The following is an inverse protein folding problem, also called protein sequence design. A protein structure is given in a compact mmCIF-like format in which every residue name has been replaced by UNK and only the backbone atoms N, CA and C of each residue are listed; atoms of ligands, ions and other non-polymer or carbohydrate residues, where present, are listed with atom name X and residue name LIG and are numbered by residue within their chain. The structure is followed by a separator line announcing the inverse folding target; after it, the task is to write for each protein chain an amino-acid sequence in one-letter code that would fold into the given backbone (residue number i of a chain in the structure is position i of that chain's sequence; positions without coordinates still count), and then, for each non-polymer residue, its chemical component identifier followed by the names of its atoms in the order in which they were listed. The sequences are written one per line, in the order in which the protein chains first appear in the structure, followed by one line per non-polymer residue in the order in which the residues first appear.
data_IF_742234890285
#
_entry.id   IF_742234890285
#
_cell.length_a   1.000
_cell.length_b   1.000
_cell.length_c   1.000
_cell.angle_alpha   90.00
_cell.angle_beta   90.00
_cell.angle_gamma   90.00
#
_symmetry.space_group_name_H-M   'P 1'
#
loop_
_entity.id
_entity.type
_entity.pdbx_description
1 polymer ?
#
# COMPACT_ATOMS: atom_id res chain seq x y z
N UNK A 1 20.47 14.62 17.48
CA UNK A 1 19.29 14.97 18.25
C UNK A 1 17.88 15.50 17.43
N UNK A 2 18.14 16.11 16.42
CA UNK A 2 17.26 16.56 15.31
C UNK A 2 16.54 15.28 14.37
N UNK A 3 17.27 14.09 14.56
CA UNK A 3 16.43 13.06 12.84
C UNK A 3 15.51 12.49 14.57
N UNK A 4 15.68 12.10 15.31
CA UNK A 4 14.33 11.77 15.96
C UNK A 4 13.54 12.16 16.75
N UNK A 5 13.63 13.72 16.56
CA UNK A 5 12.29 14.30 16.75
C UNK A 5 11.41 14.41 15.35
N UNK A 6 12.29 14.46 14.49
CA UNK A 6 11.88 14.37 12.80
C UNK A 6 10.88 12.95 12.71
N UNK A 7 11.91 11.52 13.03
CA UNK A 7 10.80 10.12 13.88
C UNK A 7 9.87 10.40 14.11
N UNK A 8 10.06 11.09 15.31
CA UNK A 8 8.55 11.19 16.07
C UNK A 8 7.53 12.06 15.80
N UNK A 9 7.94 13.06 14.83
CA UNK A 9 6.73 14.31 14.16
C UNK A 9 6.19 13.01 13.43
N UNK A 10 7.21 12.52 12.57
CA UNK A 10 6.52 11.20 11.91
C UNK A 10 5.52 9.98 11.67
N UNK A 11 6.01 9.56 13.08
CA UNK A 11 5.13 8.69 13.29
C UNK A 11 3.77 9.39 13.74
N UNK A 12 4.16 10.27 14.68
CA UNK A 12 2.48 10.71 15.29
C UNK A 12 1.75 11.20 14.26
N UNK A 13 2.34 11.89 12.98
CA UNK A 13 1.53 12.86 12.12
C UNK A 13 0.90 11.57 11.20
N UNK A 14 1.95 10.11 10.81
CA UNK A 14 1.35 9.07 10.02
C UNK A 14 -0.19 8.39 11.34
N UNK A 15 0.08 8.54 12.64
CA UNK A 15 -0.85 7.41 13.72
C UNK A 15 -2.02 8.57 13.02
N UNK A 16 -1.64 9.86 13.68
CA UNK A 16 -3.59 10.89 13.12
C UNK A 16 -3.78 10.51 11.79
N UNK A 17 -3.02 10.49 10.61
CA UNK A 17 -3.70 10.16 9.51
C UNK A 17 -4.40 8.54 9.41
N UNK A 18 -3.50 7.86 9.61
CA UNK A 18 -3.91 6.43 9.79
C UNK A 18 -5.77 6.33 10.91
N UNK A 19 -5.26 7.05 11.81
CA UNK A 19 -6.76 7.29 12.79
C UNK A 19 -8.00 7.57 12.01
N UNK A 20 -7.79 8.46 11.06
CA UNK A 20 -8.41 9.49 10.43
C UNK A 20 -9.32 8.53 9.90
N UNK A 21 -8.32 7.94 8.89
CA UNK A 21 -8.63 6.72 8.10
C UNK A 21 -9.67 5.73 8.27
N UNK A 22 -9.15 5.43 9.37
CA UNK A 22 -9.95 3.93 10.02
C UNK A 22 -11.01 4.90 10.15
N UNK A 23 -11.22 5.91 11.28
CA UNK A 23 -12.59 6.87 11.56
C UNK A 23 -13.52 6.99 10.54
N UNK A 24 -12.82 7.83 9.58
CA UNK A 24 -14.23 8.40 8.80
C UNK A 24 -14.31 7.65 7.22
N UNK A 25 -13.10 7.11 6.96
CA UNK A 25 -13.24 6.72 5.05
C UNK A 25 -13.70 5.06 5.05
N UNK A 26 -12.82 4.32 6.17
CA UNK A 26 -13.03 2.89 6.03
C UNK A 26 -12.49 2.58 4.94
N UNK A 27 -11.63 2.78 4.29
CA UNK A 27 -10.93 2.49 3.08
C UNK A 27 -9.32 1.66 3.29
N UNK A 28 -9.01 0.64 2.35
CA UNK A 28 -8.27 0.09 2.26
C UNK A 28 -6.73 1.27 2.97
N UNK A 29 -5.92 0.53 4.20
CA UNK A 29 -5.21 1.45 4.42
C UNK A 29 -4.36 2.15 3.74
N UNK A 30 -3.52 2.25 2.63
CA UNK A 30 -2.68 2.74 1.24
C UNK A 30 -4.03 3.84 0.53
N UNK A 31 -4.78 3.79 0.27
CA UNK A 31 -5.53 4.15 -0.39
C UNK A 31 -6.00 5.45 0.06
N UNK A 32 -6.67 4.79 1.69
CA UNK A 32 -7.27 5.46 2.48
C UNK A 32 -6.02 7.18 2.90
N UNK A 33 -4.77 6.75 3.26
CA UNK A 33 -3.66 7.23 3.42
C UNK A 33 -3.07 8.43 2.10
N UNK A 34 -3.31 7.63 1.50
CA UNK A 34 -2.94 8.87 -0.11
C UNK A 34 -4.23 9.93 -0.14
N UNK A 35 -5.30 9.64 -0.05
CA UNK A 35 -6.06 10.66 -0.31
C UNK A 35 -6.63 11.68 0.99
N UNK A 36 -6.25 11.27 1.70
CA UNK A 36 -5.82 12.34 3.12
C UNK A 36 -4.61 13.32 2.74
N UNK A 37 -3.57 12.28 2.34
CA UNK A 37 -2.93 13.19 1.93
C UNK A 37 -2.80 14.46 0.92
N UNK A 38 -3.39 13.90 -0.03
CA UNK A 38 -3.72 14.78 -1.03
C UNK A 38 -4.95 16.01 -0.91
N UNK A 39 -6.07 15.39 0.25
CA UNK A 39 -6.78 16.30 0.34
C UNK A 39 -6.30 17.82 1.48
N UNK A 40 -4.98 17.17 2.23
CA UNK A 40 -4.19 18.18 2.99
C UNK A 40 -3.51 18.56 2.42
N UNK A 41 -2.73 18.14 1.18
CA UNK A 41 -1.68 18.87 0.50
C UNK A 41 -2.71 20.12 -0.36
N UNK A 42 -3.82 19.70 -0.65
CA UNK A 42 -4.67 21.06 -1.39
C UNK A 42 -5.60 21.68 -0.77
N UNK A 43 -5.49 20.92 1.02
CA UNK A 43 -5.95 22.34 1.32
C UNK A 43 -5.16 23.39 1.76
N UNK A 44 -3.73 23.09 2.18
CA UNK A 44 -2.64 23.86 2.12
C UNK A 44 -2.04 24.66 1.20
N UNK A 45 -2.24 24.27 0.09
CA UNK A 45 -2.19 24.62 -1.42
C UNK A 45 -3.27 26.12 -1.51
N UNK A 46 -4.51 25.40 -1.06
CA UNK A 46 -5.97 26.59 -0.90
C UNK A 46 -5.63 27.66 -0.09
N UNK A 47 -4.95 27.35 1.35
CA UNK A 47 -5.40 28.40 2.69
C UNK A 47 -3.93 29.20 1.96
N UNK A 48 -3.16 28.88 1.62
CA UNK A 48 -1.26 29.71 1.29
C UNK A 48 -1.72 31.29 1.61
N UNK A 49 -2.88 31.92 0.94
CA UNK A 49 -3.34 32.93 0.72
C UNK A 49 -3.44 33.94 2.45
N UNK A 50 -3.49 32.57 3.58
CA UNK A 50 -4.27 33.29 4.77
C UNK A 50 -3.45 32.87 6.09
N UNK A 51 -2.22 31.90 5.43
CA UNK A 51 -1.61 31.78 6.97
C UNK A 51 -0.17 31.31 6.39
N UNK A 52 0.53 32.25 5.64
CA UNK A 52 1.86 31.45 5.17
C UNK A 52 3.02 31.43 6.25
N UNK A 53 2.77 31.43 7.83
CA UNK A 53 3.88 31.45 8.90
C UNK A 53 3.93 29.63 8.61
N UNK A 54 2.73 28.82 8.83
CA UNK A 54 2.74 27.39 9.24
C UNK A 54 2.95 26.77 7.68
N UNK A 55 2.96 27.19 6.43
CA UNK A 55 3.14 26.78 5.01
C UNK A 55 5.18 26.37 5.25
N UNK A 56 5.67 27.95 5.47
CA UNK A 56 7.32 27.33 5.58
C UNK A 56 8.41 26.76 6.83
N UNK A 57 6.74 26.36 8.35
CA UNK A 57 7.31 25.58 9.06
C UNK A 57 7.57 23.93 8.72
N UNK A 58 6.13 23.92 8.09
CA UNK A 58 5.93 22.55 7.09
C UNK A 58 7.18 22.33 6.23
N UNK A 59 7.04 23.47 5.57
CA UNK A 59 8.53 22.88 4.50
C UNK A 59 9.85 22.89 4.44
N UNK A 60 10.38 23.66 5.92
CA UNK A 60 11.62 23.47 6.11
C UNK A 60 11.52 22.21 6.77
N UNK A 61 10.62 21.17 7.43
CA UNK A 61 10.98 20.28 8.29
C UNK A 61 10.86 19.15 7.17
N UNK A 62 10.19 19.52 5.90
CA UNK A 62 9.81 18.73 4.97
C UNK A 62 11.33 18.58 4.14
N UNK A 63 11.97 19.70 3.84
CA UNK A 63 13.48 19.91 3.12
C UNK A 63 14.05 19.15 4.36
N UNK A 64 14.54 19.30 5.44
CA UNK A 64 15.65 18.57 6.29
C UNK A 64 15.39 16.86 6.31
N UNK A 65 14.56 16.41 5.53
CA UNK A 65 14.02 15.07 5.86
C UNK A 65 14.35 14.44 4.20
N UNK A 66 15.34 13.80 3.81
CA UNK A 66 15.97 13.15 3.06
C UNK A 66 15.05 11.80 2.59
N UNK A 67 13.81 11.72 2.71
CA UNK A 67 13.05 10.23 2.44
C UNK A 67 13.10 9.68 1.22
N UNK A 68 13.91 10.07 0.37
CA UNK A 68 14.05 9.33 -0.76
C UNK A 68 15.20 8.47 -0.16
N UNK A 69 16.79 8.85 0.36
CA UNK A 69 17.48 8.05 1.22
C UNK A 69 17.20 7.34 2.18
N UNK A 70 16.41 7.21 2.76
CA UNK A 70 16.02 6.69 3.88
C UNK A 70 15.06 5.32 3.11
N UNK A 71 14.07 5.48 2.12
CA UNK A 71 12.97 5.00 1.45
C UNK A 71 13.97 3.70 0.76
N UNK A 72 14.66 4.25 0.01
CA UNK A 72 15.71 3.84 -1.07
C UNK A 72 16.65 3.07 -0.37
N UNK A 73 16.93 3.75 0.13
CA UNK A 73 18.60 3.04 0.42
C UNK A 73 18.19 1.91 2.10
N UNK A 74 17.40 2.42 2.38
CA UNK A 74 17.08 1.40 3.93
C UNK A 74 15.79 0.68 3.61
N UNK A 75 14.31 1.42 4.09
CA UNK A 75 13.11 0.69 4.39
C UNK A 75 12.75 -0.66 2.85
N UNK A 76 13.18 -0.11 1.50
CA UNK A 76 12.95 -1.05 0.49
C UNK A 76 13.88 -2.18 0.65
N UNK A 77 15.18 -2.50 0.88
CA UNK A 77 15.80 -3.38 0.79
C UNK A 77 15.20 -4.14 2.15
N UNK A 78 14.59 -3.73 3.29
CA UNK A 78 14.25 -4.56 4.24
C UNK A 78 12.60 -5.29 4.25
N UNK A 79 11.72 -4.36 3.11
CA UNK A 79 10.79 -4.83 2.40
C UNK A 79 10.89 -5.63 1.82
N UNK A 80 11.62 -5.78 0.79
CA UNK A 80 12.03 -6.87 -0.62
C UNK A 80 12.24 -8.22 0.48
N UNK A 81 13.15 -7.90 0.91
CA UNK A 81 13.32 -9.28 2.00
C UNK A 81 12.76 -9.90 3.17
N UNK A 82 11.58 -9.15 3.52
CA UNK A 82 10.24 -9.76 4.50
C UNK A 82 9.42 -10.67 3.03
N UNK A 83 9.19 -9.60 2.43
CA UNK A 83 8.46 -9.99 1.06
C UNK A 83 8.84 -11.59 0.59
N UNK A 84 10.09 -11.41 0.56
CA UNK A 84 10.88 -12.87 0.22
C UNK A 84 10.48 -14.01 0.77
N UNK A 85 10.86 -13.70 2.27
CA UNK A 85 10.46 -14.88 3.32
C UNK A 85 9.16 -15.28 3.63
N UNK A 86 8.28 -14.57 2.61
CA UNK A 86 6.37 -15.11 2.84
C UNK A 86 6.42 -15.88 1.88
N UNK A 87 7.28 -16.15 0.75
CA UNK A 87 7.18 -16.18 -0.35
C UNK A 87 7.38 -18.01 -0.29
N UNK A 88 6.62 -18.84 -0.46
CA UNK A 88 6.82 -20.28 -0.98
C UNK A 88 7.85 -20.58 -1.96
N UNK A 89 9.02 -21.23 -1.87
CA UNK A 89 9.50 -21.18 -2.63
C UNK A 89 9.11 -22.00 -4.33
N UNK A 90 8.39 -23.12 -3.41
CA UNK A 90 7.35 -24.60 -4.34
C UNK A 90 6.72 -23.80 -5.23
N UNK A 91 5.70 -23.01 -4.66
CA UNK A 91 4.95 -22.70 -5.75
C UNK A 91 5.23 -21.30 -6.53
N UNK A 92 6.33 -20.89 -6.35
CA UNK A 92 7.18 -19.76 -6.96
C UNK A 92 7.63 -20.81 -8.10
N UNK A 93 8.23 -22.37 -8.04
CA UNK A 93 9.18 -22.55 -9.32
C UNK A 93 8.25 -23.29 -9.50
N UNK A 94 6.63 -23.94 -9.54
CA UNK A 94 5.70 -23.94 -10.19
C UNK A 94 5.51 -22.86 -11.42
N UNK A 95 4.99 -21.40 -10.74
CA UNK A 95 5.37 -20.21 -11.41
C UNK A 95 6.03 -19.45 -11.96
N UNK A 96 7.24 -20.09 -12.16
CA UNK A 96 8.13 -19.52 -12.87
C UNK A 96 8.23 -18.73 -14.16
N UNK A 97 7.54 -19.17 -15.50
CA UNK A 97 7.16 -18.78 -16.72
C UNK A 97 6.39 -17.61 -16.42
N UNK A 98 5.44 -17.92 -15.43
CA UNK A 98 4.32 -16.27 -15.90
C UNK A 98 5.03 -15.47 -15.26
N UNK A 99 5.76 -15.79 -14.11
CA UNK A 99 6.52 -14.51 -13.16
C UNK A 99 7.61 -14.30 -14.07
N UNK A 100 8.37 -14.38 -14.79
CA UNK A 100 9.77 -14.14 -15.26
C UNK A 100 8.54 -13.51 -16.70
N UNK A 101 7.67 -13.49 -17.14
CA UNK A 101 6.71 -12.84 -18.48
C UNK A 101 6.57 -11.51 -17.73
N UNK A 102 5.78 -11.52 -16.48
CA UNK A 102 5.11 -10.39 -16.78
C UNK A 102 6.28 -9.38 -15.44
N UNK A 103 7.63 -9.48 -14.98
CA UNK A 103 8.44 -8.87 -14.81
C UNK A 103 9.01 -8.69 -15.77
N UNK A 104 9.54 -8.99 -16.90
CA UNK A 104 10.69 -8.66 -17.94
C UNK A 104 9.40 -8.49 -19.22
N UNK A 105 8.60 -9.19 -19.85
CA UNK A 105 8.14 -8.24 -20.99
C UNK A 105 7.23 -7.57 -20.66
N UNK A 106 6.29 -7.93 -20.27
CA UNK A 106 4.94 -6.85 -19.93
C UNK A 106 5.57 -5.69 -19.33
N UNK A 107 6.59 -5.33 -18.63
CA UNK A 107 7.04 -4.07 -17.80
C UNK A 107 7.68 -3.66 -19.16
N UNK A 108 8.02 -4.06 -20.44
CA UNK A 108 9.39 -3.49 -21.71
C UNK A 108 7.73 -2.67 -22.15
N UNK A 109 6.81 -3.94 -22.71
CA UNK A 109 5.63 -3.54 -23.51
C UNK A 109 4.82 -1.91 -23.00
N UNK A 110 4.68 -2.14 -21.43
CA UNK A 110 3.87 -1.33 -20.41
C UNK A 110 4.79 0.01 -20.48
N UNK A 111 5.92 0.09 -20.49
CA UNK A 111 6.78 0.76 -20.30
C UNK A 111 6.77 2.20 -22.06
N UNK A 112 6.63 1.30 -23.15
CA UNK A 112 7.03 1.54 -24.49
C UNK A 112 5.08 2.21 -24.72
N UNK A 113 3.93 1.80 -24.43
CA UNK A 113 2.79 2.17 -24.45
C UNK A 113 2.63 2.87 -23.34
N UNK A 114 2.93 3.36 -22.27
CA UNK A 114 2.88 4.53 -21.27
C UNK A 114 3.72 5.68 -22.12
N UNK A 115 4.99 5.56 -22.44
CA UNK A 115 5.71 6.48 -22.79
C UNK A 115 4.99 6.77 -23.79
N UNK A 116 5.11 6.35 -25.27
CA UNK A 116 4.38 6.85 -26.36
C UNK A 116 2.76 7.41 -26.23
N UNK A 117 2.33 7.22 -25.50
CA UNK A 117 0.77 7.72 -24.66
C UNK A 117 1.19 8.90 -23.91
N UNK A 118 2.28 9.02 -22.98
CA UNK A 118 2.19 10.38 -22.68
C UNK A 118 2.89 11.31 -23.40
N UNK A 119 3.75 10.69 -24.74
CA UNK A 119 4.53 11.67 -25.91
C UNK A 119 3.04 12.44 -26.67
N UNK A 120 2.12 11.56 -26.68
CA UNK A 120 1.36 11.96 -27.71
C UNK A 120 0.12 13.01 -26.60
N UNK A 121 0.12 12.70 -25.48
CA UNK A 121 -0.81 13.01 -24.84
C UNK A 121 0.15 15.16 -24.37
N UNK A 122 0.81 14.83 -24.18
CA UNK A 122 2.06 16.01 -24.20
C UNK A 122 1.86 17.14 -25.10
N UNK A 123 2.01 16.39 -26.68
CA UNK A 123 1.92 17.43 -27.72
C UNK A 123 0.37 17.67 -27.94
N UNK A 124 -0.34 17.23 -27.10
CA UNK A 124 -1.73 17.51 -27.54
C UNK A 124 -2.19 18.79 -26.53
N UNK A 125 -0.89 19.14 -25.35
CA UNK A 125 -1.12 20.00 -24.69
C UNK A 125 -0.39 21.00 -24.69
N UNK A 126 0.50 20.79 -26.04
CA UNK A 126 1.52 21.42 -26.68
C UNK A 126 2.54 22.15 -25.84
N UNK A 127 2.92 20.84 -24.70
CA UNK A 127 4.27 20.95 -23.90
C UNK A 127 4.99 19.87 -24.81
N UNK A 128 6.30 20.57 -25.13
CA UNK A 128 7.33 20.13 -26.03
C UNK A 128 8.08 19.37 -24.70
N UNK A 129 7.83 18.33 -24.58
CA UNK A 129 8.71 17.28 -23.80
C UNK A 129 9.32 16.29 -24.36
N UNK A 130 10.63 16.15 -24.37
CA UNK A 130 11.09 15.24 -25.24
C UNK A 130 10.80 13.78 -24.98
N UNK A 131 10.95 12.95 -26.01
CA UNK A 131 10.55 11.45 -25.89
C UNK A 131 11.52 10.81 -25.01
N UNK A 132 12.30 10.72 -24.76
CA UNK A 132 13.11 10.46 -24.10
C UNK A 132 12.81 10.20 -22.28
N UNK A 133 12.27 11.50 -21.80
CA UNK A 133 11.95 11.59 -20.74
C UNK A 133 10.15 11.20 -20.48
N UNK A 134 9.39 11.16 -21.38
CA UNK A 134 7.98 10.24 -21.50
C UNK A 134 8.51 8.92 -21.22
N UNK A 135 9.25 8.22 -21.73
CA UNK A 135 10.06 6.73 -21.84
C UNK A 135 10.62 6.38 -20.29
N UNK A 136 11.08 7.62 -19.65
CA UNK A 136 11.58 7.20 -18.35
C UNK A 136 10.55 7.34 -17.21
N UNK A 137 9.05 8.37 -17.70
CA UNK A 137 8.32 8.20 -17.05
C UNK A 137 7.47 6.67 -17.11
N UNK A 138 7.31 6.24 -18.14
CA UNK A 138 6.64 5.28 -18.87
C UNK A 138 7.28 3.86 -18.15
N UNK A 139 8.84 3.80 -17.81
CA UNK A 139 9.48 3.16 -17.24
C UNK A 139 9.18 3.33 -15.86
N UNK A 140 8.85 4.65 -14.88
CA UNK A 140 8.79 4.83 -13.38
C UNK A 140 7.64 4.13 -12.99
N UNK A 141 6.80 4.40 -13.75
CA UNK A 141 4.78 3.59 -13.64
C UNK A 141 4.75 2.70 -14.13
N UNK A 142 5.27 1.90 -14.68
CA UNK A 142 5.26 -0.02 -15.51
C UNK A 142 5.44 -1.00 -14.42
N UNK A 143 6.31 -0.93 -13.28
CA UNK A 143 6.60 -1.97 -12.20
C UNK A 143 5.80 -2.15 -11.71
N UNK A 144 5.15 -3.15 -11.08
CA UNK A 144 3.63 -3.40 -10.38
C UNK A 144 4.18 -3.63 -9.15
N UNK A 145 4.31 -2.86 -8.19
CA UNK A 145 4.64 -2.64 -6.21
C UNK A 145 4.14 -3.48 -5.86
N UNK A 146 4.61 -4.75 -5.23
CA UNK A 146 4.82 -6.02 -5.06
C UNK A 146 4.73 -5.78 -3.27
N UNK A 147 5.01 -5.02 -3.03
CA UNK A 147 4.90 -4.55 -1.82
C UNK A 147 3.85 -3.88 -1.14
N UNK A 148 3.16 -3.20 -2.30
CA UNK A 148 1.42 -2.14 -1.47
C UNK A 148 0.64 -3.39 -1.39
N UNK A 149 1.18 -4.78 -2.52
CA UNK A 149 -0.25 -5.50 -2.54
C UNK A 149 0.41 -7.04 -1.74
N UNK A 150 1.40 -7.10 -1.62
CA UNK A 150 1.43 -7.96 -0.38
C UNK A 150 0.94 -7.95 0.93
N UNK A 151 0.92 -6.94 1.75
CA UNK A 151 0.12 -6.27 2.67
C UNK A 151 -0.78 -6.64 2.40
N UNK A 152 -1.91 -6.62 1.73
CA UNK A 152 -3.45 -6.58 1.41
C UNK A 152 -3.57 -8.48 1.24
N UNK A 153 -2.96 -8.90 0.39
CA UNK A 153 -2.99 -9.92 0.06
C UNK A 153 -2.97 -10.91 1.81
N UNK A 154 -1.77 -10.73 2.19
CA UNK A 154 -1.61 -11.00 3.59
C UNK A 154 -2.87 -11.12 5.06
N UNK A 155 -3.46 -9.42 4.26
CA UNK A 155 -4.44 -9.54 5.22
C UNK A 155 -5.97 -10.29 5.00
N UNK A 156 -5.73 -10.55 4.11
CA UNK A 156 -6.83 -11.77 3.45
C UNK A 156 -6.85 -13.20 3.72
N UNK A 157 -5.27 -13.48 3.97
CA UNK A 157 -5.25 -14.91 4.07
C UNK A 157 -5.58 -14.95 5.45
N UNK A 158 -5.13 -14.42 6.44
CA UNK A 158 -5.51 -14.18 7.79
C UNK A 158 -7.21 -14.52 7.68
N UNK A 159 -7.64 -13.40 7.03
CA UNK A 159 -9.31 -13.39 7.18
C UNK A 159 -9.60 -14.82 6.89
N UNK A 160 -9.03 -15.71 5.78
CA UNK A 160 -9.34 -16.74 5.91
C UNK A 160 -9.21 -17.74 6.68
N UNK A 161 -8.19 -17.75 6.65
CA UNK A 161 -7.59 -18.90 7.97
C UNK A 161 -8.61 -18.96 9.01
N UNK A 162 -9.07 -17.42 9.57
CA UNK A 162 -9.82 -17.51 10.77
C UNK A 162 -11.19 -17.70 10.86
N UNK A 163 -11.59 -17.67 9.49
CA UNK A 163 -13.41 -18.27 9.24
C UNK A 163 -13.09 -19.80 9.22
N UNK A 164 -11.91 -20.48 8.54
CA UNK A 164 -11.90 -21.88 8.50
C UNK A 164 -11.84 -22.17 9.85
N UNK A 165 -10.59 -22.19 10.82
CA UNK A 165 -10.55 -22.04 12.20
C UNK A 165 -12.03 -22.07 13.01
N UNK A 166 -12.44 -21.39 12.90
CA UNK A 166 -14.24 -20.69 13.46
C UNK A 166 -15.01 -21.30 12.87
N UNK A 167 -15.20 -22.18 11.75
CA UNK A 167 -15.96 -23.29 10.89
C UNK A 167 -15.36 -24.42 12.07
N UNK A 168 -14.03 -24.78 11.62
CA UNK A 168 -13.81 -26.70 12.05
C UNK A 168 -14.27 -26.40 13.61
N UNK A 169 -14.02 -25.31 14.64
CA UNK A 169 -14.12 -25.60 15.80
C UNK A 169 -15.77 -25.44 16.54
N UNK A 170 -16.19 -25.72 15.36
CA UNK A 170 -18.05 -25.32 15.75
C UNK A 170 -19.18 -27.06 15.12
N UNK A 171 -18.18 -27.74 15.12
CA UNK A 171 -18.91 -29.14 14.56
C UNK A 171 -19.64 -30.00 16.30
N UNK A 172 -18.84 -29.24 17.52
CA UNK A 172 -19.84 -29.74 18.33
C UNK A 172 -20.80 -28.80 19.23
N UNK A 173 -20.82 -27.51 18.73
CA UNK A 173 -21.73 -26.78 19.62
C UNK A 173 -23.12 -26.66 19.12
N UNK A 174 -23.33 -27.28 17.86
CA UNK A 174 -24.45 -27.52 17.23
C UNK A 174 -25.58 -28.64 17.79
N UNK A 175 -24.87 -29.61 18.08
CA UNK A 175 -24.82 -30.85 18.83
C UNK A 175 -25.27 -30.51 19.80
N UNK A 176 -24.99 -29.78 20.75
CA UNK A 176 -25.08 -29.72 22.15
C UNK A 176 -26.19 -28.85 22.43
N UNK A 177 -26.53 -28.05 21.70
CA UNK A 177 -27.65 -27.10 21.44
C UNK A 177 -29.06 -27.88 20.84
N UNK A 178 -29.27 -28.60 20.14
CA UNK A 178 -29.99 -29.39 19.65
C UNK A 178 -30.30 -30.53 20.79
N UNK A 179 -29.61 -31.52 21.49
CA UNK A 179 -29.56 -31.81 22.38
C UNK A 179 -29.96 -31.99 23.81
N UNK A 180 -29.81 -30.01 23.82
CA UNK A 180 -30.04 -29.79 25.23
C UNK A 180 -31.86 -28.98 25.03
N UNK A 181 -32.07 -29.01 23.85
CA UNK A 181 -33.57 -28.52 23.16
C UNK A 181 -34.36 -29.70 23.63
N UNK A 182 -33.79 -31.47 23.13
CA UNK A 182 -34.60 -32.51 23.45
C UNK A 182 -34.75 -33.20 25.07
N UNK A 183 -35.23 -32.39 25.56
CA UNK A 183 -34.88 -32.99 27.05
C UNK A 183 -35.14 -34.15 27.19
N UNK A 184 -34.01 -34.86 27.37
CA UNK A 184 -34.18 -36.50 28.21
C UNK A 184 -32.61 -36.49 28.75
N UNK A 185 -32.70 -36.03 29.98
CA UNK A 185 -31.69 -35.81 30.98
C UNK A 185 -32.80 -37.39 32.51
N UNK A 186 -32.69 -38.16 31.58
CA UNK A 186 -33.14 -39.31 33.02
C UNK A 186 -32.78 -40.94 32.27
N UNK A 187 -31.73 -41.12 32.37
CA UNK A 187 -31.23 -42.81 33.03
C UNK A 187 -29.69 -42.97 32.64
N UNK A 188 -29.27 -43.09 33.76
CA UNK A 188 -27.67 -44.09 34.08
C UNK A 188 -26.59 -43.19 33.58
#
# INVERSE_FOLDING_TARGET
MELYYSFSILIVLSAIFAYVNARFLKLPATIGIMVIALLVSLGLFATNNIFPHTFDRFSKLLNDFDFADILMGGMLNFLLFAGAIHINMSDLKEQRIPVVVFSTLSVIISTAIVGLLTYYATHWFKLEVPFIQCLVFGALISPTDPVAVLGILISVRYCKIRRTVTKRNRPGRLIWMERVASGNLLNY
#
